data_IF_279880427622
#
_entry.id   IF_279880427622
#
_cell.length_a   1.000
_cell.length_b   1.000
_cell.length_c   1.000
_cell.angle_alpha   90.00
_cell.angle_beta   90.00
_cell.angle_gamma   90.00
#
_symmetry.space_group_name_H-M   'P 1'
#
loop_
_entity.id
_entity.type
_entity.pdbx_description
1 polymer ?
#
# COMPACT_ATOMS: atom_id res chain seq x y z
N UNK A 1 -64.54 3.89 26.93
CA UNK A 1 -64.82 4.02 28.12
C UNK A 1 -63.43 4.04 28.82
N UNK A 2 -63.65 5.69 29.83
CA UNK A 2 -63.42 5.90 31.37
C UNK A 2 -63.24 4.67 32.32
N UNK A 3 -61.89 5.60 32.67
CA UNK A 3 -62.12 5.89 34.01
C UNK A 3 -60.78 6.14 34.78
N UNK A 4 -60.66 7.37 35.06
CA UNK A 4 -59.44 8.16 35.89
C UNK A 4 -60.06 7.99 37.07
N UNK A 5 -58.94 7.91 38.21
CA UNK A 5 -59.00 8.84 39.28
C UNK A 5 -58.11 8.77 39.99
N UNK A 6 -56.72 9.77 39.98
CA UNK A 6 -57.03 10.82 41.10
C UNK A 6 -56.13 10.46 42.74
N UNK A 7 -54.61 11.08 43.05
CA UNK A 7 -54.24 11.00 44.30
C UNK A 7 -55.28 11.18 45.68
N UNK A 8 -54.31 11.00 46.63
CA UNK A 8 -53.63 12.17 47.17
C UNK A 8 -52.43 11.99 47.91
N UNK A 9 -51.87 13.20 48.02
CA UNK A 9 -50.95 13.84 49.35
C UNK A 9 -51.01 13.38 50.18
N UNK A 10 -49.81 13.03 51.04
CA UNK A 10 -49.28 13.17 52.54
C UNK A 10 -47.68 13.67 52.15
N UNK A 11 -47.54 15.04 52.92
CA UNK A 11 -45.73 15.59 53.66
C UNK A 11 -45.79 14.52 54.63
N UNK A 12 -44.32 14.50 54.59
CA UNK A 12 -43.79 14.74 56.02
C UNK A 12 -42.47 15.21 56.23
N UNK A 13 -41.80 16.14 56.53
CA UNK A 13 -40.42 16.49 56.96
C UNK A 13 -39.53 16.44 58.05
N UNK A 14 -38.58 16.74 57.70
CA UNK A 14 -36.81 16.73 58.48
C UNK A 14 -36.32 15.61 59.18
N UNK A 15 -34.89 15.72 58.29
CA UNK A 15 -34.39 16.11 58.98
C UNK A 15 -32.88 16.17 58.55
N UNK A 16 -31.66 17.37 58.55
CA UNK A 16 -30.47 17.44 58.00
C UNK A 16 -29.74 16.76 58.72
N UNK A 17 -28.97 15.70 57.78
CA UNK A 17 -27.43 15.46 57.98
C UNK A 17 -26.58 15.72 56.91
N UNK A 18 -25.83 16.78 57.43
CA UNK A 18 -24.67 17.50 56.18
C UNK A 18 -23.48 15.91 56.29
N UNK A 19 -23.58 15.21 55.11
CA UNK A 19 -22.23 14.32 55.00
C UNK A 19 -21.86 15.01 54.08
N UNK A 20 -20.49 15.69 54.22
CA UNK A 20 -19.30 16.12 53.04
C UNK A 20 -18.86 14.64 52.18
N UNK A 21 -19.52 14.54 51.49
CA UNK A 21 -18.88 13.16 50.44
C UNK A 21 -17.98 14.02 48.69
N UNK A 22 -16.85 14.19 49.33
CA UNK A 22 -16.05 14.62 48.25
C UNK A 22 -16.10 13.79 46.97
N UNK A 23 -16.86 13.96 46.01
CA UNK A 23 -17.08 13.16 44.50
C UNK A 23 -15.77 13.86 43.80
N UNK A 24 -14.89 12.89 44.12
CA UNK A 24 -13.72 12.71 42.80
C UNK A 24 -14.14 12.97 41.94
N UNK A 25 -14.49 13.71 41.27
CA UNK A 25 -14.53 14.16 39.42
C UNK A 25 -13.74 13.52 38.72
N UNK A 26 -13.71 12.14 38.11
CA UNK A 26 -12.39 11.68 37.40
C UNK A 26 -13.12 12.67 35.84
N UNK A 27 -12.61 13.92 35.78
CA UNK A 27 -12.52 14.39 34.47
C UNK A 27 -12.10 13.49 33.36
N UNK A 28 -12.58 13.43 32.44
CA UNK A 28 -12.07 12.78 31.09
C UNK A 28 -10.66 12.99 30.70
N UNK A 29 -9.39 12.16 30.94
CA UNK A 29 -8.68 12.67 30.50
C UNK A 29 -8.40 13.29 29.21
N UNK A 30 -8.03 14.79 28.58
CA UNK A 30 -8.33 15.09 27.52
C UNK A 30 -6.65 14.31 26.29
N UNK A 31 -7.65 13.59 25.17
CA UNK A 31 -6.25 12.94 24.55
C UNK A 31 -5.32 13.42 24.31
N UNK A 32 -4.29 12.48 24.84
CA UNK A 32 -3.08 12.98 24.23
C UNK A 32 -2.50 14.21 23.41
N UNK A 33 -1.49 14.46 23.33
CA UNK A 33 -1.25 15.28 21.84
C UNK A 33 -0.73 14.33 20.33
N UNK A 34 -0.04 13.37 21.34
CA UNK A 34 0.73 12.05 20.78
C UNK A 34 -0.55 11.06 19.60
N UNK A 35 -1.88 11.02 20.29
CA UNK A 35 -2.82 10.46 20.00
C UNK A 35 -3.89 11.21 19.20
N UNK A 36 -3.88 12.90 19.04
CA UNK A 36 -4.42 13.48 18.08
C UNK A 36 -3.78 13.94 16.67
N UNK A 37 -2.13 13.70 17.04
CA UNK A 37 -1.20 14.04 15.75
C UNK A 37 -1.12 12.69 15.20
N UNK A 38 -1.33 11.94 15.54
CA UNK A 38 -1.47 10.22 14.41
C UNK A 38 -2.27 10.29 13.69
N UNK A 39 -3.89 10.83 14.30
CA UNK A 39 -4.62 10.60 13.94
C UNK A 39 -5.22 11.55 12.68
N UNK A 40 -4.09 12.85 12.94
CA UNK A 40 -4.27 13.88 12.18
C UNK A 40 -3.33 12.94 10.84
N UNK A 41 -2.38 12.51 11.24
CA UNK A 41 -1.41 12.03 10.10
C UNK A 41 -2.50 11.43 9.33
N UNK A 42 -2.58 9.86 9.63
CA UNK A 42 -4.21 8.80 9.17
C UNK A 42 -5.15 9.61 8.06
N UNK A 43 -5.40 10.27 8.75
CA UNK A 43 -7.05 11.34 8.12
C UNK A 43 -6.02 11.82 6.70
N UNK A 44 -4.48 12.65 6.83
CA UNK A 44 -4.43 13.07 5.84
C UNK A 44 -3.96 11.71 4.35
N UNK A 45 -3.53 10.62 4.77
CA UNK A 45 -3.06 9.38 4.74
C UNK A 45 -3.68 8.91 3.14
N UNK A 46 -5.52 8.89 4.32
CA UNK A 46 -6.53 8.46 3.37
C UNK A 46 -7.26 9.15 2.61
N UNK A 47 -6.70 10.65 3.06
CA UNK A 47 -7.33 11.59 1.99
C UNK A 47 -6.81 11.86 0.36
N UNK A 48 -5.01 11.40 0.80
CA UNK A 48 -4.03 11.45 -0.72
C UNK A 48 -4.40 9.93 -1.01
N UNK A 49 -4.99 9.22 -0.57
CA UNK A 49 -5.46 7.83 -1.43
C UNK A 49 -6.74 7.90 -2.04
N UNK A 50 -7.40 8.85 -1.23
CA UNK A 50 -8.89 8.62 -2.17
C UNK A 50 -8.62 10.11 -3.67
N UNK A 51 -7.29 10.77 -3.44
CA UNK A 51 -7.25 11.89 -4.48
C UNK A 51 -6.73 10.82 -5.09
N UNK A 52 -5.23 10.09 -5.36
CA UNK A 52 -4.88 9.57 -6.12
C UNK A 52 -5.56 8.19 -6.62
N UNK A 53 -6.65 7.66 -6.01
CA UNK A 53 -7.81 6.69 -6.67
C UNK A 53 -8.54 7.20 -7.57
N UNK A 54 -9.14 8.33 -6.94
CA UNK A 54 -9.98 8.72 -8.14
C UNK A 54 -9.20 9.47 -9.33
N UNK A 55 -8.28 9.35 -9.66
CA UNK A 55 -7.19 9.03 -11.04
C UNK A 55 -7.45 8.10 -11.66
N UNK A 56 -7.59 6.81 -11.54
CA UNK A 56 -7.62 5.92 -11.79
C UNK A 56 -8.99 5.75 -12.22
N UNK A 57 -10.59 5.85 -11.11
CA UNK A 57 -11.44 5.53 -11.18
C UNK A 57 -12.33 6.36 -11.87
N UNK A 58 -12.28 7.84 -12.35
CA UNK A 58 -12.90 9.04 -13.17
C UNK A 58 -11.86 9.10 -14.05
N UNK A 59 -10.30 9.22 -13.94
CA UNK A 59 -9.75 9.92 -15.19
C UNK A 59 -9.78 8.85 -16.23
N UNK A 60 -9.01 8.21 -15.49
CA UNK A 60 -8.62 6.38 -16.51
C UNK A 60 -9.75 5.81 -16.84
N UNK A 61 -10.59 5.78 -15.99
CA UNK A 61 -12.17 4.45 -15.96
C UNK A 61 -13.08 5.57 -16.54
N UNK A 62 -13.20 6.43 -16.87
CA UNK A 62 -14.29 6.98 -17.09
C UNK A 62 -14.08 8.18 -18.40
N UNK A 63 -12.11 8.25 -18.57
CA UNK A 63 -11.68 9.25 -19.54
C UNK A 63 -12.12 10.56 -18.84
N UNK A 64 -12.47 11.09 -17.82
CA UNK A 64 -12.40 12.27 -17.60
C UNK A 64 -11.48 13.25 -17.16
N UNK A 65 -10.87 13.35 -18.33
CA UNK A 65 -9.40 13.91 -18.17
C UNK A 65 -9.49 15.62 -17.33
N UNK A 66 -10.51 16.42 -17.38
CA UNK A 66 -10.85 17.19 -16.35
C UNK A 66 -10.17 17.41 -14.77
N UNK A 67 -10.31 15.88 -14.32
CA UNK A 67 -9.83 15.30 -13.20
C UNK A 67 -8.68 15.54 -13.15
N UNK A 68 -7.80 14.76 -14.06
CA UNK A 68 -6.79 15.20 -14.10
C UNK A 68 -5.64 16.39 -13.97
N UNK A 69 -6.32 17.56 -14.48
CA UNK A 69 -6.19 18.76 -14.73
C UNK A 69 -6.45 19.31 -13.03
N UNK A 70 -7.79 18.78 -12.33
CA UNK A 70 -8.07 19.22 -11.08
C UNK A 70 -7.13 18.51 -10.41
N UNK A 71 -6.50 17.63 -10.15
CA UNK A 71 -5.71 16.87 -9.40
C UNK A 71 -4.23 17.12 -9.42
N UNK A 72 -3.92 17.07 -10.39
CA UNK A 72 -2.04 17.14 -11.13
C UNK A 72 -1.70 19.01 -10.38
N UNK A 73 -0.86 19.28 -10.23
CA UNK A 73 -0.08 20.58 -9.82
C UNK A 73 0.44 21.08 -11.04
N UNK A 74 0.62 22.36 -11.39
CA UNK A 74 1.06 22.91 -12.46
C UNK A 74 2.51 22.41 -12.71
N UNK A 75 3.29 22.42 -11.90
CA UNK A 75 4.24 21.98 -11.86
C UNK A 75 4.98 20.67 -11.55
N UNK A 76 4.08 19.80 -11.68
CA UNK A 76 4.48 18.26 -11.51
C UNK A 76 5.15 18.00 -12.33
N UNK A 77 6.26 17.12 -11.83
CA UNK A 77 7.34 16.36 -11.80
C UNK A 77 6.77 14.94 -12.78
N UNK A 78 7.04 14.82 -13.93
CA UNK A 78 7.07 12.90 -14.05
C UNK A 78 8.46 12.56 -14.22
N UNK A 79 8.96 11.60 -13.81
CA UNK A 79 10.10 10.35 -14.02
C UNK A 79 10.34 9.54 -15.11
N UNK A 80 8.84 9.44 -15.79
CA UNK A 80 9.40 8.45 -17.11
C UNK A 80 9.25 9.42 -18.39
N UNK A 81 10.96 9.75 -18.97
CA UNK A 81 11.33 9.97 -19.75
C UNK A 81 10.57 10.36 -21.02
N UNK A 82 10.09 9.14 -21.20
CA UNK A 82 9.11 9.44 -22.60
C UNK A 82 7.74 10.14 -22.40
N UNK A 83 7.45 10.40 -20.99
CA UNK A 83 6.11 11.30 -20.74
C UNK A 83 6.67 13.35 -20.31
N UNK A 84 5.46 14.00 -20.98
CA UNK A 84 5.90 15.09 -20.19
C UNK A 84 5.44 15.32 -18.85
N UNK A 85 5.79 16.37 -18.61
CA UNK A 85 5.61 16.87 -16.87
C UNK A 85 4.22 17.25 -17.26
N UNK A 86 3.35 17.46 -15.68
CA UNK A 86 1.61 18.35 -16.03
C UNK A 86 1.20 16.89 -16.35
N UNK A 87 -0.07 18.07 -15.76
CA UNK A 87 -1.47 17.19 -16.44
C UNK A 87 -1.37 16.54 -17.97
N UNK A 88 -0.84 17.16 -18.74
CA UNK A 88 -1.32 16.74 -20.42
C UNK A 88 -0.22 15.57 -20.35
N UNK A 89 0.93 15.66 -19.44
CA UNK A 89 1.85 14.11 -19.30
C UNK A 89 1.02 12.75 -19.01
N UNK A 90 0.39 12.91 -17.99
CA UNK A 90 -0.54 12.51 -17.57
C UNK A 90 -1.34 11.81 -18.18
N UNK A 91 -2.45 12.71 -19.02
CA UNK A 91 -3.21 12.50 -19.97
C UNK A 91 -2.45 11.32 -20.94
N UNK A 92 -1.75 11.90 -21.70
CA UNK A 92 -1.07 11.17 -22.51
C UNK A 92 -0.74 9.96 -22.04
N UNK A 93 -0.39 9.44 -20.98
CA UNK A 93 0.17 8.07 -20.42
C UNK A 93 -0.76 7.33 -20.22
N UNK A 94 -1.93 7.41 -19.77
CA UNK A 94 -3.41 7.20 -19.95
C UNK A 94 -3.90 7.13 -21.73
N UNK A 95 -3.93 7.85 -22.07
CA UNK A 95 -4.07 7.54 -23.55
C UNK A 95 -3.11 6.51 -24.31
N UNK A 96 -1.81 6.54 -24.21
CA UNK A 96 -0.81 5.25 -24.42
C UNK A 96 -1.41 4.12 -23.65
N UNK A 97 -1.65 3.71 -22.52
CA UNK A 97 -1.81 2.93 -22.12
C UNK A 97 -3.30 2.01 -22.83
N UNK A 98 -4.39 3.06 -23.16
CA UNK A 98 -5.41 2.37 -24.16
C UNK A 98 -5.04 2.15 -25.41
N UNK A 99 -4.04 3.13 -25.65
CA UNK A 99 -3.89 2.64 -27.45
C UNK A 99 -3.60 1.63 -27.54
N UNK A 100 -2.20 1.23 -26.35
CA UNK A 100 -1.45 -0.84 -26.16
C UNK A 100 -2.60 -1.43 -25.54
N UNK A 101 -3.43 -1.35 -25.20
CA UNK A 101 -4.62 -2.41 -24.63
C UNK A 101 -5.87 -1.54 -24.82
N UNK A 102 -6.35 -1.29 -26.06
CA UNK A 102 -8.12 -1.22 -26.59
C UNK A 102 -9.05 -1.42 -25.89
N UNK A 103 -9.72 -0.40 -24.88
CA UNK A 103 -10.83 -0.95 -23.83
C UNK A 103 -10.50 -1.60 -22.73
N UNK A 104 -9.12 -0.88 -22.26
CA UNK A 104 -8.45 -1.19 -20.85
C UNK A 104 -9.49 -0.71 -19.84
N UNK A 105 -9.35 -1.69 -18.89
CA UNK A 105 -9.93 -0.89 -17.47
C UNK A 105 -8.65 -0.90 -16.45
N UNK A 106 -8.53 -0.04 -15.56
CA UNK A 106 -7.27 0.15 -14.44
C UNK A 106 -8.60 -0.30 -13.07
N UNK A 107 -7.86 -1.75 -12.60
CA UNK A 107 -8.26 -2.75 -11.49
C UNK A 107 -7.04 -2.13 -10.83
N UNK A 108 -7.43 -1.06 -9.14
CA UNK A 108 -6.40 -1.20 -8.35
C UNK A 108 -6.61 -2.66 -7.48
N UNK A 109 -5.37 -3.09 -7.05
CA UNK A 109 -5.19 -4.24 -6.03
C UNK A 109 -4.50 -4.14 -4.97
N UNK A 110 -3.84 -3.21 -4.98
CA UNK A 110 -2.82 -2.80 -3.67
C UNK A 110 -2.80 -1.10 -3.75
N UNK A 111 -3.10 -0.41 -2.39
CA UNK A 111 -2.76 0.89 -2.09
C UNK A 111 -1.83 1.29 -1.10
N UNK A 112 -1.11 1.93 -1.33
CA UNK A 112 -0.96 2.32 0.63
C UNK A 112 -0.40 3.67 0.14
N UNK A 113 -0.62 4.51 1.56
CA UNK A 113 -0.03 5.61 2.04
C UNK A 113 0.89 6.09 3.24
N UNK A 114 1.51 6.27 2.71
CA UNK A 114 3.00 6.86 4.30
C UNK A 114 3.00 8.55 4.03
N UNK A 115 2.80 9.26 4.53
CA UNK A 115 3.01 10.50 4.87
C UNK A 115 2.64 11.47 3.47
N UNK A 116 3.29 12.01 2.64
CA UNK A 116 2.69 12.78 1.14
C UNK A 116 3.30 11.44 0.23
N UNK A 117 3.74 10.38 0.23
CA UNK A 117 3.78 9.49 -0.70
C UNK A 117 2.51 8.25 -0.88
N UNK A 118 2.09 7.80 -2.13
CA UNK A 118 1.05 7.39 -2.37
C UNK A 118 1.63 6.04 -3.32
N UNK A 119 1.63 4.93 -3.29
CA UNK A 119 1.88 3.81 -3.88
C UNK A 119 0.62 3.17 -4.60
N UNK A 120 0.62 3.10 -5.72
CA UNK A 120 -0.66 1.97 -6.54
C UNK A 120 0.25 0.85 -7.02
N UNK A 121 -0.47 -0.45 -6.95
CA UNK A 121 -0.33 -1.33 -7.60
C UNK A 121 -1.65 -1.90 -8.33
N UNK A 122 -1.50 -2.16 -9.76
CA UNK A 122 -2.74 -2.05 -10.51
C UNK A 122 -2.75 -2.44 -11.83
N UNK A 123 -3.82 -3.73 -12.22
CA UNK A 123 -4.01 -4.05 -13.55
C UNK A 123 -4.43 -3.19 -14.36
N UNK A 124 -3.96 -3.19 -15.76
CA UNK A 124 -4.26 -2.69 -16.57
C UNK A 124 -4.71 -3.65 -18.09
N UNK A 125 -6.04 -3.98 -18.27
CA UNK A 125 -6.69 -4.88 -18.99
C UNK A 125 -7.55 -4.53 -19.49
N UNK A 126 -8.07 -4.85 -20.65
CA UNK A 126 -9.47 -5.27 -21.38
C UNK A 126 -10.45 -6.05 -20.74
N UNK A 127 -9.70 -7.03 -20.07
CA UNK A 127 -10.37 -8.03 -19.53
C UNK A 127 -10.48 -8.51 -18.27
N UNK A 128 -10.52 -7.13 -17.08
CA UNK A 128 -10.65 -7.17 -16.00
C UNK A 128 -10.38 -8.43 -15.00
N UNK A 129 -11.15 -9.24 -15.08
CA UNK A 129 -11.60 -10.59 -14.05
C UNK A 129 -10.33 -11.85 -15.10
N UNK A 130 -9.58 -11.22 -15.73
CA UNK A 130 -8.78 -12.16 -16.45
C UNK A 130 -7.07 -12.22 -15.93
N UNK A 131 -6.74 -12.20 -14.60
CA UNK A 131 -5.57 -11.63 -14.53
C UNK A 131 -4.22 -12.28 -15.34
N UNK A 132 -4.42 -13.25 -15.97
CA UNK A 132 -3.36 -13.39 -17.02
C UNK A 132 -3.39 -13.18 -18.26
N UNK A 133 -3.78 -11.65 -18.02
CA UNK A 133 -3.61 -10.92 -19.30
C UNK A 133 -3.38 -9.23 -19.25
N UNK A 134 -2.93 -8.47 -19.84
CA UNK A 134 -2.54 -7.20 -19.80
C UNK A 134 -1.29 -6.70 -19.23
N UNK A 135 -1.31 -5.93 -18.47
CA UNK A 135 0.13 -5.42 -17.87
C UNK A 135 -0.45 -5.18 -16.07
N UNK A 136 0.55 -5.34 -15.62
CA UNK A 136 1.03 -5.10 -14.08
C UNK A 136 1.35 -3.46 -14.38
N UNK A 137 0.87 -2.89 -13.51
CA UNK A 137 1.62 -1.43 -13.63
C UNK A 137 1.72 -1.17 -12.01
N UNK A 138 2.71 -0.85 -11.45
CA UNK A 138 2.79 0.21 -9.90
C UNK A 138 3.14 1.41 -10.50
N UNK A 139 2.74 2.53 -9.57
CA UNK A 139 3.14 4.09 -9.76
C UNK A 139 3.09 4.35 -8.25
N UNK A 140 4.24 5.13 -8.41
CA UNK A 140 4.22 6.23 -7.09
C UNK A 140 4.02 7.89 -7.12
N UNK A 141 3.48 8.53 -6.08
CA UNK A 141 2.75 9.30 -6.31
C UNK A 141 3.40 10.18 -5.20
N UNK A 142 3.91 11.77 -4.88
CA UNK A 142 3.54 12.58 -3.99
C UNK A 142 2.71 13.58 -4.04
N UNK A 143 2.50 13.90 -2.90
CA UNK A 143 0.98 14.59 -3.05
C UNK A 143 1.66 16.06 -1.87
N UNK A 144 1.10 17.16 -2.26
CA UNK A 144 1.54 18.22 -2.07
C UNK A 144 0.35 19.43 -1.92
N UNK A 145 -0.16 19.96 -0.53
CA UNK A 145 -1.14 20.32 -0.81
C UNK A 145 -2.86 20.14 -1.51
N UNK A 146 -3.30 18.35 -1.67
CA UNK A 146 -4.15 18.59 -2.23
C UNK A 146 -4.03 18.29 -3.55
N UNK A 147 -2.67 18.34 -4.21
CA UNK A 147 -2.30 17.71 -5.61
C UNK A 147 -1.21 16.47 -5.61
N UNK A 148 -1.20 16.15 -6.65
CA UNK A 148 -0.14 15.68 -7.63
C UNK A 148 1.02 16.21 -7.56
N UNK A 149 2.35 16.09 -7.06
CA UNK A 149 3.15 16.87 -7.51
C UNK A 149 4.24 15.85 -8.24
N UNK A 150 4.38 15.07 -7.99
CA UNK A 150 5.40 14.27 -8.55
C UNK A 150 5.14 12.41 -8.84
N UNK A 151 5.32 12.13 -9.98
CA UNK A 151 5.09 10.20 -10.31
C UNK A 151 6.05 9.96 -10.88
N UNK A 152 6.32 8.28 -10.65
CA UNK A 152 7.01 7.26 -11.22
C UNK A 152 6.31 6.34 -11.38
N UNK A 153 6.64 5.63 -12.42
CA UNK A 153 5.62 4.24 -13.04
C UNK A 153 6.39 3.47 -13.31
N UNK A 154 6.20 2.32 -12.95
CA UNK A 154 6.38 0.87 -13.76
C UNK A 154 5.55 0.22 -14.15
N UNK A 155 6.28 -0.54 -15.33
CA UNK A 155 5.21 -1.66 -16.33
C UNK A 155 6.10 -2.84 -16.67
N UNK A 156 5.06 -3.75 -16.64
CA UNK A 156 5.47 -5.01 -16.85
C UNK A 156 4.12 -5.57 -17.59
N UNK A 157 4.65 -6.31 -18.52
CA UNK A 157 3.86 -7.22 -19.21
C UNK A 157 3.38 -8.62 -18.62
N UNK A 158 2.39 -9.25 -18.13
CA UNK A 158 1.87 -9.96 -17.30
C UNK A 158 2.20 -11.14 -18.64
N UNK A 159 2.50 -12.32 -17.69
CA UNK A 159 2.94 -13.81 -18.77
C UNK A 159 1.96 -14.71 -18.26
N UNK A 160 1.96 -15.62 -19.83
CA UNK A 160 1.02 -16.39 -19.76
C UNK A 160 0.83 -17.09 -18.57
N UNK A 161 1.49 -17.48 -17.74
CA UNK A 161 2.24 -18.67 -16.47
C UNK A 161 3.46 -17.37 -15.81
N UNK A 162 2.98 -18.12 -14.31
CA UNK A 162 3.89 -17.88 -13.34
C UNK A 162 5.08 -19.26 -12.75
N UNK A 163 5.66 -19.03 -11.94
CA UNK A 163 6.22 -20.54 -11.85
C UNK A 163 6.05 -20.87 -10.27
N UNK A 164 5.06 -19.93 -9.75
CA UNK A 164 3.93 -20.21 -8.46
C UNK A 164 2.64 -20.72 -8.98
N UNK A 165 1.74 -20.18 -9.88
CA UNK A 165 1.06 -20.70 -10.59
C UNK A 165 0.11 -19.33 -9.88
N UNK A 166 0.55 -18.11 -9.42
CA UNK A 166 -0.45 -17.04 -8.42
C UNK A 166 -0.40 -16.05 -9.99
N UNK A 167 -1.31 -15.23 -9.29
CA UNK A 167 -1.13 -14.62 -10.50
C UNK A 167 -0.80 -12.97 -10.25
N UNK A 168 0.36 -12.28 -10.54
CA UNK A 168 0.50 -10.76 -10.20
C UNK A 168 -0.27 -9.97 -8.94
N UNK A 169 -1.64 -10.40 -8.81
CA UNK A 169 -2.46 -9.71 -8.75
C UNK A 169 -3.08 -9.87 -7.28
N UNK A 170 -3.51 -11.30 -7.35
CA UNK A 170 -4.48 -11.23 -6.34
C UNK A 170 -3.47 -11.75 -4.86
N UNK A 171 -4.65 -11.37 -4.07
CA UNK A 171 -4.02 -12.03 -2.69
C UNK A 171 -4.49 -13.42 -2.32
N UNK A 172 -3.13 -14.42 -1.97
CA UNK A 172 -3.47 -15.86 -1.95
C UNK A 172 -3.97 -15.66 -0.17
N UNK A 173 -2.83 -15.67 0.44
CA UNK A 173 -2.93 -15.27 2.40
C UNK A 173 -4.17 -14.83 2.67
N UNK A 174 -5.04 -15.59 3.62
CA UNK A 174 -6.39 -14.69 3.79
C UNK A 174 -6.40 -14.82 5.98
N UNK A 175 -6.69 -14.12 6.20
CA UNK A 175 -6.58 -13.93 7.67
C UNK A 175 -7.45 -14.64 7.92
N UNK A 176 -7.17 -15.49 9.64
CA UNK A 176 -8.29 -16.31 9.81
C UNK A 176 -9.57 -15.77 10.43
N UNK A 177 -9.06 -14.37 11.24
CA UNK A 177 -10.43 -13.74 12.02
C UNK A 177 -9.88 -12.19 11.17
N UNK A 178 -9.78 -11.85 9.99
CA UNK A 178 -10.34 -10.85 9.34
C UNK A 178 -8.41 -9.87 9.53
N UNK A 179 -8.51 -9.20 8.40
CA UNK A 179 -7.20 -8.19 8.38
C UNK A 179 -7.58 -7.17 9.98
N UNK A 180 -6.44 -7.33 10.22
CA UNK A 180 -5.74 -6.25 11.84
C UNK A 180 -5.67 -4.78 10.75
N UNK A 181 -6.06 -3.83 11.75
CA UNK A 181 -5.76 -2.52 11.59
C UNK A 181 -4.41 -2.01 12.68
N UNK A 182 -3.46 -1.83 11.57
CA UNK A 182 -2.34 -1.76 12.36
C UNK A 182 -1.84 -0.25 12.79
N UNK A 183 -1.13 0.07 13.69
CA UNK A 183 -0.82 1.21 13.87
C UNK A 183 0.62 1.80 13.30
N UNK A 184 0.49 3.06 13.40
CA UNK A 184 1.71 3.85 12.51
C UNK A 184 2.93 2.60 13.31
N UNK A 185 3.17 2.66 14.11
CA UNK A 185 4.34 2.38 15.17
C UNK A 185 4.43 0.67 14.75
N UNK A 186 3.41 -0.15 14.26
CA UNK A 186 3.39 -1.12 14.05
C UNK A 186 3.67 -1.08 12.25
N UNK A 187 3.65 -0.68 11.21
CA UNK A 187 3.58 -0.54 9.84
C UNK A 187 5.05 0.04 10.70
N UNK A 188 5.42 1.01 10.78
CA UNK A 188 7.21 1.28 10.67
C UNK A 188 8.38 0.52 11.39
N UNK A 189 7.56 -1.03 11.84
CA UNK A 189 8.49 -2.01 12.87
C UNK A 189 8.32 -3.06 11.34
N UNK A 190 6.80 -2.75 10.94
CA UNK A 190 6.77 -3.94 9.61
C UNK A 190 8.20 -3.29 8.44
N UNK A 191 7.73 -2.04 8.35
CA UNK A 191 9.02 -1.79 7.30
C UNK A 191 10.31 -1.88 7.57
N UNK A 192 10.57 -1.15 8.34
CA UNK A 192 11.68 -1.76 8.81
C UNK A 192 12.61 -3.32 9.02
N UNK A 193 12.03 -4.23 9.05
CA UNK A 193 11.83 -5.57 9.10
C UNK A 193 12.06 -6.19 7.84
N UNK A 194 10.84 -5.75 7.01
CA UNK A 194 11.15 -6.01 5.60
C UNK A 194 12.07 -5.67 4.96
N UNK A 195 12.16 -4.21 5.25
CA UNK A 195 13.76 -3.52 4.53
C UNK A 195 14.96 -3.99 4.54
N UNK A 196 14.94 -4.76 5.95
CA UNK A 196 16.10 -4.96 6.81
C UNK A 196 16.29 -6.57 6.04
N UNK A 197 15.46 -7.92 6.11
CA UNK A 197 15.71 -8.88 5.83
C UNK A 197 15.54 -8.73 3.97
N UNK A 198 14.68 -7.62 3.02
CA UNK A 198 15.24 -7.81 1.81
C UNK A 198 16.76 -7.56 1.50
N UNK A 199 17.06 -6.15 2.42
CA UNK A 199 18.34 -6.26 1.87
C UNK A 199 19.70 -7.63 2.18
N UNK A 200 19.54 -8.04 2.83
CA UNK A 200 20.41 -9.23 3.80
C UNK A 200 20.16 -10.04 2.11
N UNK A 201 19.01 -10.68 2.28
CA UNK A 201 18.58 -11.49 1.04
C UNK A 201 19.00 -10.78 -0.57
N UNK A 202 18.98 -9.41 -0.79
CA UNK A 202 19.77 -9.11 -2.13
C UNK A 202 20.99 -9.04 -1.85
N UNK A 203 21.24 -8.64 -0.69
CA UNK A 203 23.08 -8.66 -0.77
C UNK A 203 23.87 -10.37 -0.49
N UNK A 204 22.90 -11.18 -0.96
CA UNK A 204 23.26 -12.56 -1.41
C UNK A 204 23.05 -13.27 0.33
N UNK A 205 22.68 -13.35 1.01
CA UNK A 205 22.65 -13.58 2.32
C UNK A 205 21.02 -14.52 2.67
N UNK A 206 21.07 -15.68 1.54
CA UNK A 206 19.97 -16.30 1.24
C UNK A 206 19.57 -17.18 2.89
N UNK A 207 20.25 -17.19 3.64
CA UNK A 207 19.73 -17.32 5.36
C UNK A 207 18.89 -16.87 5.45
N UNK A 208 18.99 -15.74 5.24
CA UNK A 208 17.67 -14.52 5.88
C UNK A 208 16.56 -15.51 6.15
N UNK A 209 16.12 -16.01 4.70
CA UNK A 209 14.22 -16.63 4.64
C UNK A 209 14.41 -17.52 5.75
N UNK A 210 15.03 -18.05 6.15
CA UNK A 210 14.84 -19.37 7.31
C UNK A 210 14.36 -18.55 8.85
N UNK A 211 14.87 -17.46 8.68
CA UNK A 211 14.43 -16.61 9.81
C UNK A 211 13.51 -15.53 9.39
N UNK A 212 13.42 -15.05 8.47
CA UNK A 212 12.30 -13.33 8.27
C UNK A 212 11.10 -14.26 7.47
N UNK A 213 10.96 -14.89 6.54
CA UNK A 213 9.89 -16.02 5.96
C UNK A 213 8.91 -16.86 6.74
N UNK A 214 7.71 -17.01 6.94
CA UNK A 214 6.82 -17.94 7.31
C UNK A 214 6.98 -18.81 5.97
N UNK A 215 6.78 -19.90 6.46
CA UNK A 215 6.80 -21.26 6.34
C UNK A 215 5.87 -21.64 4.81
N UNK A 216 4.53 -20.96 4.73
CA UNK A 216 3.69 -21.17 4.11
C UNK A 216 3.77 -20.10 3.30
N UNK A 217 5.06 -19.49 2.80
CA UNK A 217 5.26 -17.93 1.97
C UNK A 217 4.90 -17.92 0.50
N UNK A 218 3.78 -17.41 -0.03
CA UNK A 218 2.88 -17.07 -1.07
C UNK A 218 4.15 -15.99 -1.96
N UNK A 219 3.88 -16.80 -3.27
CA UNK A 219 5.09 -15.32 -4.60
C UNK A 219 4.21 -15.56 -5.89
N UNK A 220 4.05 -13.82 -6.09
CA UNK A 220 3.27 -13.58 -7.30
C UNK A 220 4.62 -13.52 -8.49
N UNK A 221 5.71 -13.14 -8.31
CA UNK A 221 6.80 -13.10 -8.95
C UNK A 221 6.66 -14.29 -10.36
N UNK A 222 6.98 -13.86 -11.64
CA UNK A 222 6.65 -14.87 -12.56
C UNK A 222 7.55 -15.73 -12.61
N UNK A 223 8.90 -16.01 -11.42
CA UNK A 223 9.67 -17.04 -12.34
C UNK A 223 10.60 -17.26 -10.64
N UNK A 224 9.79 -17.03 -9.70
CA UNK A 224 10.49 -17.43 -8.35
C UNK A 224 9.02 -18.37 -8.01
N UNK A 225 9.12 -19.41 -7.10
CA UNK A 225 7.89 -20.20 -6.93
C UNK A 225 7.69 -19.97 -5.33
N UNK A 226 6.73 -20.36 -4.96
CA UNK A 226 6.43 -20.15 -3.43
C UNK A 226 6.61 -21.17 -2.45
N UNK A 227 6.34 -21.19 -0.95
CA UNK A 227 7.42 -21.42 -0.23
C UNK A 227 9.12 -21.28 0.54
N UNK A 228 9.47 -21.39 1.22
CA UNK A 228 11.02 -20.75 2.35
C UNK A 228 12.03 -21.14 1.42
N UNK A 229 11.63 -22.78 1.01
CA UNK A 229 12.72 -24.03 0.51
C UNK A 229 12.90 -23.67 -0.98
N UNK A 230 11.93 -24.05 -1.60
CA UNK A 230 11.88 -23.47 -3.24
C UNK A 230 12.68 -21.74 -2.79
N UNK A 231 12.14 -20.78 -2.39
CA UNK A 231 12.70 -19.56 -2.52
C UNK A 231 14.17 -19.24 -2.22
N UNK A 232 14.87 -20.00 -1.24
CA UNK A 232 16.10 -20.17 -1.05
C UNK A 232 16.75 -20.99 -2.22
N UNK A 233 16.24 -22.01 -2.48
CA UNK A 233 17.17 -22.80 -3.72
C UNK A 233 17.14 -21.34 -4.97
N UNK A 234 16.07 -20.85 -5.20
CA UNK A 234 15.78 -19.84 -6.59
C UNK A 234 17.03 -19.08 -6.00
N UNK A 235 17.24 -18.18 -5.33
CA UNK A 235 18.36 -17.24 -4.79
C UNK A 235 19.71 -17.89 -5.10
N UNK A 236 19.97 -18.82 -4.12
CA UNK A 236 21.28 -19.95 -4.10
C UNK A 236 21.80 -20.13 -5.85
N UNK A 237 20.76 -20.34 -6.81
CA UNK A 237 21.38 -21.30 -7.69
C UNK A 237 21.46 -19.37 -9.08
N UNK A 238 20.74 -18.83 -8.38
CA UNK A 238 20.55 -17.38 -9.46
C UNK A 238 21.76 -16.09 -8.84
N UNK A 239 22.26 -16.32 -7.42
CA UNK A 239 23.33 -15.56 -7.62
C UNK A 239 24.66 -15.58 -7.99
N UNK A 240 24.70 -16.49 -8.72
CA UNK A 240 25.71 -16.43 -9.49
C UNK A 240 25.44 -15.18 -11.20
N UNK A 241 24.27 -15.63 -11.95
CA UNK A 241 24.28 -14.78 -12.86
C UNK A 241 22.63 -13.47 -12.78
N UNK A 242 22.35 -13.63 -12.02
CA UNK A 242 21.55 -12.56 -11.35
C UNK A 242 21.73 -10.43 -11.34
N UNK A 243 21.85 -9.88 -12.39
CA UNK A 243 22.16 -8.71 -11.82
C UNK A 243 21.21 -8.36 -10.57
N UNK A 244 22.00 -8.61 -10.24
CA UNK A 244 21.50 -7.91 -8.76
C UNK A 244 20.52 -6.53 -9.04
N UNK A 245 19.81 -5.89 -7.86
CA UNK A 245 19.13 -5.00 -8.65
C UNK A 245 20.36 -3.37 -8.05
N UNK A 246 20.69 -3.04 -9.52
CA UNK A 246 21.71 -2.47 -9.45
C UNK A 246 22.61 -2.16 -8.22
N UNK A 247 23.74 -2.93 -8.24
CA UNK A 247 24.93 -2.50 -8.05
C UNK A 247 25.87 -2.08 -8.61
N UNK A 248 26.35 -0.92 -9.11
CA UNK A 248 27.17 -0.44 -9.52
C UNK A 248 28.37 0.42 -8.32
N UNK A 249 28.87 -0.52 -7.86
CA UNK A 249 30.01 0.09 -7.25
C UNK A 249 30.17 -0.18 -5.50
N UNK A 250 30.65 -1.18 -5.24
CA UNK A 250 30.98 -1.38 -3.80
C UNK A 250 30.38 -0.51 -2.91
N UNK A 251 29.03 -0.98 -2.63
CA UNK A 251 27.96 -0.98 -1.58
C UNK A 251 26.82 -1.61 -1.64
N UNK A 252 26.20 -2.19 -0.75
CA UNK A 252 25.25 -3.33 -0.90
C UNK A 252 24.01 -2.91 -1.26
N UNK A 253 22.83 -3.23 -1.55
CA UNK A 253 21.95 -2.79 -2.34
C UNK A 253 21.17 -1.62 -1.84
N UNK A 254 20.77 -0.75 -2.82
CA UNK A 254 20.03 0.33 -2.57
C UNK A 254 18.81 0.35 -2.85
N UNK A 255 17.50 1.17 -1.81
CA UNK A 255 16.37 1.39 -2.23
C UNK A 255 16.30 2.83 -2.53
N UNK A 256 15.09 3.07 -3.36
CA UNK A 256 14.89 4.26 -3.29
C UNK A 256 13.50 4.46 -1.75
N UNK A 257 12.47 4.67 -2.81
CA UNK A 257 11.28 5.11 -1.45
C UNK A 257 11.09 4.08 -0.91
N UNK A 258 10.60 3.50 0.09
CA UNK A 258 9.75 2.89 1.04
C UNK A 258 8.46 3.41 1.68
N UNK A 259 7.53 2.31 1.54
CA UNK A 259 6.24 2.89 2.30
C UNK A 259 5.69 1.92 2.83
N UNK A 260 5.02 1.77 4.26
CA UNK A 260 4.22 0.95 4.67
C UNK A 260 2.58 1.35 5.39
N UNK A 261 1.78 0.41 5.26
CA UNK A 261 0.30 0.84 5.49
C UNK A 261 -0.46 -0.61 5.35
N UNK A 262 -0.67 -0.09 6.99
CA UNK A 262 -1.20 -1.64 7.25
C UNK A 262 -0.21 -2.84 7.33
N UNK A 263 -0.36 -4.22 6.62
CA UNK A 263 0.42 -5.12 6.55
C UNK A 263 1.43 -5.10 5.51
N UNK A 264 1.31 -4.12 4.71
CA UNK A 264 2.49 -4.15 3.41
C UNK A 264 3.25 -3.58 3.67
N UNK A 265 4.55 -3.66 3.08
CA UNK A 265 5.43 -2.87 3.09
C UNK A 265 6.06 -3.04 1.20
N UNK A 266 6.12 -1.88 0.76
CA UNK A 266 6.32 -1.48 -0.23
C UNK A 266 7.93 -0.87 -0.67
N UNK A 267 8.82 -1.74 -1.42
CA UNK A 267 10.36 -1.22 -1.37
C UNK A 267 10.92 -1.07 -2.88
N UNK A 268 10.85 0.03 -3.10
CA UNK A 268 11.55 1.02 -4.90
C UNK A 268 12.59 0.52 -5.05
N UNK A 269 12.99 -0.07 -5.69
CA UNK A 269 14.35 0.16 -6.18
C UNK A 269 14.96 1.76 -6.38
N UNK A 270 16.48 2.13 -6.27
CA UNK A 270 17.01 3.26 -6.31
C UNK A 270 16.86 4.26 -7.61
N UNK A 271 16.65 3.39 -8.98
CA UNK A 271 15.97 3.68 -10.34
C UNK A 271 14.43 3.54 -10.69
N UNK A 272 14.33 3.16 -9.86
CA UNK A 272 12.05 2.72 -9.82
C UNK A 272 12.16 1.96 -11.15
N UNK A 273 13.12 1.24 -11.39
CA UNK A 273 12.64 0.03 -12.11
C UNK A 273 11.78 -1.35 -11.77
N UNK A 274 11.97 -1.30 -10.40
CA UNK A 274 11.68 -2.31 -9.37
C UNK A 274 10.96 -2.01 -8.40
N UNK A 275 9.40 -2.45 -7.95
CA UNK A 275 8.95 -2.06 -7.45
C UNK A 275 8.61 -3.82 -6.47
N UNK A 276 9.05 -3.98 -4.89
CA UNK A 276 8.44 -5.37 -4.20
C UNK A 276 7.45 -5.30 -3.25
N UNK A 277 6.00 -5.68 -3.26
CA UNK A 277 5.71 -5.46 -1.86
C UNK A 277 5.60 -6.83 -1.06
N UNK A 278 5.66 -6.31 0.23
CA UNK A 278 5.49 -7.38 0.79
C UNK A 278 4.66 -7.58 2.15
N UNK A 279 4.18 -8.84 2.32
CA UNK A 279 3.15 -8.58 3.41
C UNK A 279 3.52 -9.07 4.78
N UNK A 280 3.63 -8.59 5.63
CA UNK A 280 3.85 -9.43 7.07
C UNK A 280 3.18 -9.11 8.01
N UNK A 281 2.69 -10.20 8.29
CA UNK A 281 2.11 -11.35 9.71
C UNK A 281 3.12 -11.77 10.56
N UNK A 282 2.41 -11.41 12.19
CA UNK A 282 3.23 -11.92 12.62
C UNK A 282 4.62 -12.03 12.88
N UNK A 283 5.43 -10.72 12.23
CA UNK A 283 6.89 -10.50 12.31
C UNK A 283 7.45 -11.60 11.39
N UNK A 284 6.75 -11.80 10.46
CA UNK A 284 7.38 -12.51 9.02
C UNK A 284 6.77 -12.33 7.82
N UNK A 285 6.94 -12.11 6.75
CA UNK A 285 6.73 -11.86 5.57
C UNK A 285 6.07 -13.34 4.94
N UNK A 286 4.80 -13.26 4.47
CA UNK A 286 3.79 -14.14 3.84
C UNK A 286 3.52 -14.48 2.61
N UNK A 287 3.87 -13.10 2.39
CA UNK A 287 3.27 -12.89 0.65
C UNK A 287 4.34 -11.98 -0.16
N UNK A 288 4.21 -11.74 -1.18
CA UNK A 288 5.35 -10.92 -2.09
C UNK A 288 4.54 -11.14 -3.33
N UNK A 289 4.62 -9.51 -4.08
CA UNK A 289 4.48 -9.50 -5.67
C UNK A 289 5.45 -8.38 -5.69
N UNK A 290 5.93 -8.26 -6.88
CA UNK A 290 6.72 -7.31 -7.47
C UNK A 290 6.30 -6.99 -9.08
N UNK A 291 6.13 -5.72 -9.31
CA UNK A 291 6.41 -5.25 -10.80
C UNK A 291 8.05 -4.82 -11.18
N UNK A 292 8.21 -5.43 -12.29
CA UNK A 292 9.27 -5.68 -12.71
C UNK A 292 8.90 -4.66 -14.14
N UNK A 293 10.12 -3.71 -14.42
CA UNK A 293 9.70 -2.38 -15.86
C UNK A 293 10.14 -3.85 -16.87
N UNK A 294 9.55 -4.00 -17.85
CA UNK A 294 9.93 -4.39 -18.70
C UNK A 294 11.28 -4.40 -19.59
N UNK A 295 12.28 -5.32 -20.24
CA UNK A 295 13.80 -5.27 -20.59
C UNK A 295 14.43 -5.00 -19.37
N UNK A 296 14.39 -5.49 -18.56
CA UNK A 296 15.11 -5.33 -16.83
C UNK A 296 15.49 -6.58 -16.88
#
# INVERSE_FOLDING_TARGET
MRYQKTLPWLAAVACFATACSSTSGTEPAAPSTTSAAARSASDAEERNKELVLRLYSEAFNKDKTDVVKELVATDYVQHDKAVPGGAEGQIKQFKDVKAKIPGAVATVKHVAADGDLVAVHWHASATPRNEATGQAKADLFRVDSGKLVEHWGITQTVPKKTASGNSLFSDVYRYPNGEPTLSEKQEEKNRKFAVDAYRKLSDGDASVIDTSWDSRYYQHNPIAPNGTAPLKRFFQQNTQDAPSPSSTGGGGTRFGNTLADGDLVWVFSSDYVVVDLFRVVDGKIIEHWDVVADGQ
#
